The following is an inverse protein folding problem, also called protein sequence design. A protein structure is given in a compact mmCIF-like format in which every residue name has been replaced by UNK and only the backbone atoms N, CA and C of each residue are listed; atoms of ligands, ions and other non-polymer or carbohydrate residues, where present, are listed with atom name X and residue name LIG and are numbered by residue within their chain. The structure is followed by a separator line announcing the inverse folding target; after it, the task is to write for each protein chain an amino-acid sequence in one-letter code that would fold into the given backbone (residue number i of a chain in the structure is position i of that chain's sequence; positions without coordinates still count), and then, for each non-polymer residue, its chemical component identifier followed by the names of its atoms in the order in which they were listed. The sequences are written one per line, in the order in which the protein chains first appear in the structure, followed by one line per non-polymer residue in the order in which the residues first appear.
data_IF_383872524731
#
_entry.id   IF_383872524731
#
_cell.length_a   1.000
_cell.length_b   1.000
_cell.length_c   1.000
_cell.angle_alpha   90.00
_cell.angle_beta   90.00
_cell.angle_gamma   90.00
#
_symmetry.space_group_name_H-M   'P 1'
#
loop_
_entity.id
_entity.type
_entity.pdbx_description
1 polymer ?
#
# COMPACT_ATOMS: atom_id res chain seq x y z
N UNK A 1 14.52 -1.09 -9.41
CA UNK A 1 14.15 -2.08 -9.74
C UNK A 1 12.61 -2.83 -9.10
N UNK A 2 12.38 -3.45 -10.11
CA UNK A 2 10.59 -3.90 -10.04
C UNK A 2 10.23 -5.17 -10.12
N UNK A 3 9.13 -5.65 -9.54
CA UNK A 3 8.37 -6.57 -9.11
C UNK A 3 7.85 -6.62 -10.63
N UNK A 4 8.07 -7.69 -11.51
CA UNK A 4 6.85 -7.97 -12.54
C UNK A 4 6.03 -9.36 -12.53
N UNK A 5 6.12 -10.47 -11.84
CA UNK A 5 6.02 -10.91 -11.34
C UNK A 5 5.88 -11.79 -10.26
N UNK A 6 4.57 -12.82 -9.53
CA UNK A 6 4.82 -13.21 -8.45
C UNK A 6 4.36 -14.48 -8.45
N UNK A 7 5.10 -15.93 -8.03
CA UNK A 7 4.28 -17.26 -7.67
C UNK A 7 4.47 -17.55 -6.32
N UNK A 8 3.38 -18.32 -6.07
CA UNK A 8 3.53 -18.94 -4.73
C UNK A 8 2.90 -19.78 -4.61
N UNK A 9 3.50 -21.18 -4.29
CA UNK A 9 2.68 -22.40 -3.65
C UNK A 9 2.69 -22.63 -2.57
N UNK A 10 1.69 -23.47 -1.97
CA UNK A 10 1.36 -23.82 -0.80
C UNK A 10 1.56 -22.89 0.41
N UNK A 11 1.33 -21.73 0.35
CA UNK A 11 2.03 -20.73 1.68
C UNK A 11 0.34 -20.44 1.77
N UNK A 12 0.26 -20.78 3.63
CA UNK A 12 -0.90 -20.20 4.31
C UNK A 12 -2.47 -21.02 3.49
N UNK A 13 -3.34 -19.71 3.46
CA UNK A 13 -4.47 -20.32 2.35
C UNK A 13 -4.05 -20.22 1.00
N UNK A 14 -2.92 -19.83 0.26
CA UNK A 14 -2.50 -20.19 -0.97
C UNK A 14 -2.65 -21.43 -1.89
N UNK A 15 -3.24 -22.02 -2.12
CA UNK A 15 -2.61 -23.52 -2.90
C UNK A 15 -1.58 -22.89 -3.86
N UNK A 16 -2.11 -22.22 -4.81
CA UNK A 16 -1.33 -21.52 -6.04
C UNK A 16 -1.90 -20.55 -6.11
N UNK A 17 -0.59 -19.05 -6.51
CA UNK A 17 -0.90 -18.16 -7.30
C UNK A 17 0.18 -17.65 -8.84
N UNK A 18 -0.13 -17.39 -9.46
CA UNK A 18 0.77 -16.73 -10.16
C UNK A 18 0.44 -15.26 -10.57
N UNK A 19 1.01 -14.66 -10.72
CA UNK A 19 0.20 -12.89 -10.63
C UNK A 19 1.51 -11.74 -11.43
N UNK A 20 0.90 -11.67 -12.93
CA UNK A 20 1.38 -10.73 -13.44
C UNK A 20 1.31 -9.49 -13.13
N UNK A 21 2.29 -8.51 -12.31
CA UNK A 21 2.41 -7.17 -12.46
C UNK A 21 2.82 -6.26 -12.93
N UNK A 22 3.09 -6.44 -14.34
CA UNK A 22 3.37 -5.97 -15.46
C UNK A 22 2.34 -4.77 -15.75
N UNK A 23 2.39 -3.78 -16.24
CA UNK A 23 1.45 -3.09 -16.95
C UNK A 23 1.34 -2.74 -18.27
N UNK A 24 0.05 -2.25 -19.05
CA UNK A 24 -0.13 -1.86 -20.73
C UNK A 24 1.33 -0.65 -20.68
N UNK A 25 2.21 -1.19 -21.42
CA UNK A 25 3.42 -0.45 -21.95
C UNK A 25 4.57 -0.93 -21.18
N UNK A 26 4.69 -1.83 -20.88
CA UNK A 26 6.10 -2.22 -20.03
C UNK A 26 6.48 -1.35 -18.57
N UNK A 27 5.97 -0.50 -18.15
CA UNK A 27 6.35 -0.10 -16.91
C UNK A 27 6.02 -0.95 -15.54
N UNK A 28 6.43 -0.67 -14.51
CA UNK A 28 5.97 -1.49 -13.28
C UNK A 28 5.80 -0.51 -12.06
N UNK A 29 5.94 0.87 -12.25
CA UNK A 29 6.10 1.95 -11.46
C UNK A 29 4.62 2.00 -10.94
N UNK A 30 3.94 3.09 -10.17
CA UNK A 30 2.36 3.24 -9.72
C UNK A 30 2.24 2.27 -8.38
N UNK A 31 0.77 2.39 -8.45
CA UNK A 31 0.18 2.07 -7.26
C UNK A 31 -0.53 0.71 -7.76
N UNK A 32 -0.43 -0.82 -7.10
CA UNK A 32 -1.14 -1.98 -7.59
C UNK A 32 -1.54 -1.99 -5.71
N UNK A 33 -3.12 -2.33 -6.05
CA UNK A 33 -4.25 -2.66 -4.63
C UNK A 33 -4.21 -4.36 -4.58
N UNK A 34 -4.02 -4.75 -3.57
CA UNK A 34 -4.10 -6.00 -3.17
C UNK A 34 -5.47 -5.71 -2.67
N UNK A 35 -6.72 -5.80 -2.86
CA UNK A 35 -8.11 -6.00 -2.05
C UNK A 35 -8.66 -7.42 -2.19
N UNK A 36 -9.46 -7.33 -1.15
CA UNK A 36 -10.43 -8.30 -0.53
C UNK A 36 -10.74 -8.90 0.92
N UNK A 37 -11.82 -9.66 1.18
CA UNK A 37 -12.21 -9.54 2.51
C UNK A 37 -11.64 -9.78 3.57
N UNK A 38 -11.54 -9.68 4.73
CA UNK A 38 -10.96 -10.14 6.02
C UNK A 38 -10.51 -11.83 5.47
N UNK A 39 -9.49 -11.65 6.43
CA UNK A 39 -8.50 -13.74 5.76
C UNK A 39 -8.60 -13.85 4.36
N UNK A 40 -8.46 -12.93 3.35
CA UNK A 40 -8.33 -13.31 2.03
C UNK A 40 -6.86 -13.70 2.16
N UNK A 41 -6.09 -13.47 2.85
CA UNK A 41 -4.81 -13.40 2.95
C UNK A 41 -4.06 -11.96 2.32
N UNK A 42 -3.84 -11.18 1.98
CA UNK A 42 -3.47 -9.87 1.63
C UNK A 42 -2.14 -9.62 1.97
N UNK A 43 -2.04 -9.40 4.05
CA UNK A 43 -0.89 -9.36 4.28
C UNK A 43 0.15 -10.21 4.28
N UNK A 44 -0.05 -11.76 4.15
CA UNK A 44 -0.01 -13.14 3.68
C UNK A 44 1.27 -12.74 2.51
N UNK A 45 0.08 -12.58 1.62
CA UNK A 45 1.20 -12.11 -0.08
C UNK A 45 2.19 -11.36 -0.09
N UNK A 46 1.31 -10.26 0.56
CA UNK A 46 2.64 -8.90 0.94
C UNK A 46 3.90 -9.20 1.72
N UNK A 47 3.65 -10.05 2.35
CA UNK A 47 4.87 -10.57 3.40
C UNK A 47 5.66 -11.57 2.55
N UNK A 48 4.90 -12.29 2.06
CA UNK A 48 5.75 -13.52 1.38
C UNK A 48 6.58 -12.78 -0.02
N UNK A 49 5.97 -11.76 -0.60
CA UNK A 49 7.16 -10.69 -1.60
C UNK A 49 7.56 -10.40 -1.16
N UNK A 50 7.91 -9.43 -0.02
CA UNK A 50 9.02 -9.24 0.95
C UNK A 50 9.75 -10.07 1.25
N UNK A 51 10.08 -11.49 1.93
CA UNK A 51 10.09 -12.19 1.88
C UNK A 51 11.65 -12.97 1.01
N UNK A 52 10.89 -13.02 -0.43
CA UNK A 52 11.31 -13.83 -1.32
C UNK A 52 12.55 -12.94 -2.09
N UNK A 53 12.27 -11.54 -1.88
CA UNK A 53 13.14 -10.04 -2.18
C UNK A 53 14.24 -10.31 -0.72
N UNK A 54 14.50 -10.18 0.29
CA UNK A 54 15.25 -9.65 1.36
C UNK A 54 15.87 -11.14 1.42
N UNK A 55 15.63 -11.97 1.07
CA UNK A 55 16.62 -13.38 1.19
C UNK A 55 16.34 -14.17 2.52
N UNK A 56 16.52 -15.48 2.61
CA UNK A 56 16.34 -16.00 3.58
C UNK A 56 17.40 -15.58 4.83
N UNK A 57 18.53 -14.85 4.92
CA UNK A 57 19.31 -14.55 6.54
C UNK A 57 18.02 -13.85 6.72
N UNK A 58 17.98 -12.35 5.91
CA UNK A 58 17.02 -11.67 6.45
C UNK A 58 15.69 -11.78 7.12
N UNK A 59 14.83 -12.76 6.23
CA UNK A 59 13.81 -13.06 6.59
C UNK A 59 13.83 -13.88 8.11
N UNK A 60 14.78 -14.84 8.33
CA UNK A 60 14.80 -15.51 9.93
C UNK A 60 15.19 -13.98 11.26
N UNK A 61 15.86 -12.92 10.65
CA UNK A 61 15.37 -11.88 11.49
C UNK A 61 14.65 -10.99 11.63
N UNK A 62 13.69 -10.58 10.70
CA UNK A 62 12.69 -9.75 10.73
C UNK A 62 11.07 -10.78 11.33
N UNK A 63 11.52 -12.09 11.34
CA UNK A 63 10.20 -12.59 11.29
C UNK A 63 10.38 -14.13 12.70
N UNK A 64 9.94 -13.94 13.69
CA UNK A 64 10.51 -14.59 14.50
C UNK A 64 9.85 -16.16 14.41
N UNK A 65 9.12 -16.32 14.06
CA UNK A 65 9.00 -18.27 13.44
C UNK A 65 8.44 -18.24 12.29
N UNK A 66 8.70 -19.41 11.39
CA UNK A 66 7.22 -19.44 10.33
C UNK A 66 6.66 -20.95 10.23
N UNK A 67 6.12 -21.22 11.83
CA UNK A 67 5.37 -22.15 12.16
C UNK A 67 3.79 -21.50 11.32
N UNK A 68 3.05 -22.83 10.90
CA UNK A 68 2.06 -22.73 9.93
C UNK A 68 2.44 -21.49 8.69
N UNK A 69 3.49 -21.66 8.30
CA UNK A 69 3.46 -20.92 6.84
C UNK A 69 3.47 -21.98 5.75
N UNK A 70 3.94 -23.47 5.93
CA UNK A 70 3.37 -24.27 4.99
C UNK A 70 2.11 -24.49 4.90
N UNK A 71 1.18 -24.93 3.77
CA UNK A 71 -0.26 -25.56 3.82
C UNK A 71 -0.31 -26.05 4.18
N UNK A 72 -1.48 -26.82 5.57
CA UNK A 72 -1.77 -28.36 5.90
C UNK A 72 -1.75 -29.06 5.06
N UNK A 73 -0.92 -30.09 4.90
CA UNK A 73 -1.29 -31.38 4.34
C UNK A 73 -0.38 -31.24 3.43
N UNK A 74 0.86 -30.18 3.49
CA UNK A 74 2.36 -30.17 2.08
C UNK A 74 3.18 -30.66 3.26
N UNK A 75 4.06 -30.60 2.17
CA UNK A 75 5.34 -31.04 2.54
C UNK A 75 6.36 -29.84 2.14
N UNK A 76 5.94 -29.12 1.39
CA UNK A 76 7.00 -27.44 1.18
C UNK A 76 5.83 -26.16 0.35
N UNK A 77 6.40 -25.15 1.01
CA UNK A 77 5.82 -23.70 0.56
C UNK A 77 6.68 -23.39 -0.11
N UNK A 78 6.85 -22.31 -1.41
CA UNK A 78 7.56 -21.59 -2.20
C UNK A 78 6.80 -20.54 -2.50
N UNK A 79 8.17 -19.24 -2.22
CA UNK A 79 7.59 -18.01 -3.22
C UNK A 79 8.56 -17.56 -3.83
N UNK A 80 8.28 -17.55 -5.11
CA UNK A 80 9.23 -16.72 -6.14
C UNK A 80 8.60 -15.79 -7.12
N UNK A 81 10.02 -14.61 -6.67
CA UNK A 81 9.72 -13.18 -7.86
C UNK A 81 10.53 -13.29 -8.36
N UNK A 82 10.04 -12.56 -9.89
CA UNK A 82 10.55 -11.99 -10.90
C UNK A 82 10.86 -10.76 -10.64
N UNK A 83 12.10 -9.94 -10.72
CA UNK A 83 12.56 -8.91 -10.62
C UNK A 83 13.05 -8.13 -11.83
N UNK A 84 12.85 -7.35 -12.46
CA UNK A 84 13.12 -6.74 -13.16
C UNK A 84 14.32 -5.09 -12.77
N UNK A 85 15.66 -5.17 -13.17
CA UNK A 85 16.47 -3.90 -12.38
C UNK A 85 15.96 -2.97 -13.27
N UNK A 86 16.30 -1.80 -12.74
CA UNK A 86 15.98 -0.18 -13.23
C UNK A 86 17.41 0.25 -13.42
N UNK A 87 17.36 1.50 -14.27
CA UNK A 87 18.51 2.08 -14.57
C UNK A 87 18.99 2.76 -13.58
N UNK A 88 20.03 2.22 -13.32
CA UNK A 88 21.38 2.88 -11.84
C UNK A 88 21.06 1.72 -10.91
N UNK A 89 20.49 0.66 -10.65
CA UNK A 89 20.16 -0.28 -10.18
C UNK A 89 21.72 -1.01 -9.93
N UNK A 90 22.30 -0.85 -9.04
CA UNK A 90 23.73 -1.86 -8.30
C UNK A 90 23.57 -3.39 -8.15
N UNK A 91 23.68 -4.18 -8.59
CA UNK A 91 23.29 -6.04 -8.60
C UNK A 91 24.35 -6.67 -8.58
N UNK A 92 25.09 -6.80 -7.48
CA UNK A 92 26.21 -7.58 -6.68
C UNK A 92 27.02 -8.87 -8.16
N UNK A 93 27.99 -8.48 -8.79
CA UNK A 93 28.78 -9.59 -9.80
C UNK A 93 28.03 -8.84 -11.25
N UNK A 94 27.58 -7.74 -11.52
CA UNK A 94 27.19 -6.86 -12.84
C UNK A 94 27.90 -5.77 -13.13
N UNK A 95 28.95 -6.35 -14.22
CA UNK A 95 30.02 -5.33 -14.96
C UNK A 95 29.62 -3.44 -14.73
N UNK A 96 29.97 -2.64 -14.91
CA UNK A 96 29.67 -1.07 -14.71
C UNK A 96 29.51 -1.12 -16.27
N UNK A 97 28.16 -0.91 -16.30
CA UNK A 97 27.57 -0.49 -17.90
C UNK A 97 26.92 -1.85 -18.24
N UNK A 98 26.58 -3.14 -17.62
CA UNK A 98 25.39 -3.75 -18.38
C UNK A 98 24.26 -3.95 -17.83
N UNK A 99 23.35 -3.48 -18.55
CA UNK A 99 21.82 -3.77 -17.98
C UNK A 99 22.05 -5.28 -17.10
N UNK A 100 21.18 -5.29 -16.01
CA UNK A 100 21.20 -6.79 -15.41
C UNK A 100 19.92 -7.00 -15.91
N UNK A 101 19.71 -8.74 -16.59
CA UNK A 101 18.53 -8.90 -17.32
C UNK A 101 17.87 -9.35 -15.61
N UNK A 102 16.33 -9.24 -16.00
CA UNK A 102 15.40 -9.55 -15.04
C UNK A 102 15.66 -11.17 -14.51
N UNK A 103 15.81 -11.37 -13.37
CA UNK A 103 15.81 -12.57 -12.68
C UNK A 103 15.04 -12.76 -11.77
N UNK A 104 14.41 -14.20 -10.90
CA UNK A 104 13.71 -15.00 -10.14
C UNK A 104 14.64 -14.83 -8.97
N UNK A 105 13.94 -14.68 -7.84
CA UNK A 105 14.55 -14.61 -6.62
C UNK A 105 13.28 -14.95 -5.96
N UNK A 106 13.71 -16.24 -4.75
CA UNK A 106 12.58 -16.67 -4.08
C UNK A 106 12.89 -17.43 -2.76
N UNK A 107 11.91 -17.66 -1.82
CA UNK A 107 12.14 -18.95 -0.85
C UNK A 107 11.58 -20.39 -0.75
N UNK A 108 12.28 -21.04 -0.32
CA UNK A 108 11.33 -22.21 0.01
C UNK A 108 11.28 -22.88 1.83
N UNK A 109 10.06 -23.18 2.11
CA UNK A 109 10.01 -23.71 3.48
C UNK A 109 9.74 -25.20 3.24
N UNK A 110 10.33 -26.17 3.69
CA UNK A 110 10.43 -27.33 4.00
C UNK A 110 10.11 -27.96 5.35
N UNK A 111 8.63 -28.58 5.52
CA UNK A 111 8.63 -29.38 7.07
C UNK A 111 9.76 -30.16 7.56
N UNK A 112 10.21 -30.00 9.29
CA UNK A 112 10.68 -30.69 8.82
C UNK A 112 10.51 -31.66 10.37
N UNK A 113 11.04 -32.55 10.03
CA UNK A 113 10.29 -34.49 10.97
C UNK A 113 10.21 -33.57 12.61
N UNK A 114 9.22 -33.75 13.15
CA UNK A 114 9.32 -33.47 15.12
C UNK A 114 10.02 -32.14 15.09
N UNK A 115 9.59 -31.38 13.96
CA UNK A 115 9.41 -29.54 14.79
C UNK A 115 8.53 -28.90 13.85
N UNK A 116 7.70 -27.69 14.72
CA UNK A 116 6.77 -26.97 14.23
C UNK A 116 7.58 -25.92 13.21
N UNK A 117 8.97 -25.87 13.24
CA UNK A 117 9.38 -24.88 12.76
C UNK A 117 10.37 -25.41 11.22
N UNK A 118 9.47 -24.55 9.90
CA UNK A 118 9.79 -25.27 8.61
C UNK A 118 11.58 -25.16 8.73
N UNK A 119 12.29 -26.10 7.95
CA UNK A 119 13.62 -25.40 7.04
C UNK A 119 13.29 -23.90 6.05
N UNK A 120 14.18 -23.46 6.38
CA UNK A 120 14.29 -22.13 5.08
C UNK A 120 14.98 -22.51 4.07
N UNK A 121 15.38 -22.43 2.88
CA UNK A 121 16.38 -21.99 2.38
C UNK A 121 16.00 -21.19 0.88
N UNK A 122 16.94 -21.08 0.16
CA UNK A 122 17.07 -19.92 -1.25
C UNK A 122 15.62 -21.00 -2.03
N UNK A 123 14.82 -20.36 -3.02
CA UNK A 123 14.39 -21.31 -4.19
C UNK A 123 15.31 -20.82 -5.39
N UNK A 124 15.73 -21.81 -5.79
CA UNK A 124 16.55 -21.82 -7.16
C UNK A 124 15.41 -22.59 -7.98
N UNK A 125 15.12 -22.05 -8.87
CA UNK A 125 14.40 -22.61 -9.94
C UNK A 125 15.24 -24.07 -10.91
N UNK A 126 14.62 -25.27 -10.94
CA UNK A 126 15.24 -26.00 -11.40
C UNK A 126 15.51 -25.78 -13.08
N UNK A 127 15.00 -25.16 -13.74
CA UNK A 127 14.72 -24.93 -15.57
C UNK A 127 15.31 -23.78 -16.05
N UNK A 128 15.92 -22.78 -15.10
CA UNK A 128 16.34 -21.49 -15.77
C UNK A 128 17.82 -21.25 -16.00
N UNK A 129 18.36 -21.39 -16.93
CA UNK A 129 19.48 -20.98 -17.25
C UNK A 129 20.07 -20.62 -16.52
N UNK A 130 21.54 -20.81 -16.45
CA UNK A 130 22.34 -20.43 -15.31
C UNK A 130 22.68 -17.99 -15.13
N UNK A 131 22.53 -17.85 -15.91
CA UNK A 131 22.42 -16.30 -15.75
C UNK A 131 21.34 -16.17 -15.46
N UNK A 132 19.87 -16.48 -15.29
CA UNK A 132 18.85 -16.13 -14.39
C UNK A 132 18.36 -16.82 -13.10
N UNK A 133 19.38 -17.90 -13.00
CA UNK A 133 19.52 -18.44 -11.78
C UNK A 133 20.68 -17.55 -10.73
N UNK A 134 20.66 -16.52 -10.04
CA UNK A 134 21.43 -16.45 -9.37
C UNK A 134 21.12 -15.46 -8.02
N UNK A 135 20.76 -16.72 -6.98
CA UNK A 135 20.15 -16.58 -5.79
C UNK A 135 21.95 -15.85 -5.22
N UNK A 136 22.76 -16.38 -5.29
CA UNK A 136 24.19 -15.80 -5.19
C UNK A 136 24.28 -14.25 -6.07
N UNK A 137 23.43 -13.53 -6.26
CA UNK A 137 23.69 -12.33 -7.61
C UNK A 137 22.47 -11.77 -7.18
N UNK A 138 21.33 -12.28 -6.57
CA UNK A 138 20.15 -11.73 -6.27
C UNK A 138 20.31 -10.60 -5.41
N UNK A 139 19.45 -9.66 -4.85
CA UNK A 139 19.37 -8.75 -4.23
C UNK A 139 20.15 -8.30 -3.00
N UNK A 140 20.60 -10.15 -2.44
CA UNK A 140 20.53 -9.77 -1.06
C UNK A 140 22.29 -10.80 -1.34
N UNK A 141 22.80 -11.26 -2.32
CA UNK A 141 23.78 -11.74 -2.62
C UNK A 141 25.40 -10.80 -2.00
N UNK A 142 24.84 -9.57 -1.48
CA UNK A 142 25.90 -8.69 -1.01
C UNK A 142 25.54 -7.76 0.24
N UNK A 143 26.62 -8.02 1.15
CA UNK A 143 25.89 -6.81 2.39
C UNK A 143 25.51 -5.17 2.24
N UNK A 144 26.05 -5.52 1.30
CA UNK A 144 26.46 -3.90 0.86
C UNK A 144 25.52 -3.48 -0.81
N UNK A 145 25.21 -3.93 -1.08
CA UNK A 145 24.01 -3.44 -2.48
C UNK A 145 23.59 -2.58 -2.49
N UNK A 146 24.06 -1.17 -3.20
CA UNK A 146 23.72 -0.17 -3.41
C UNK A 146 22.82 -0.30 -4.96
N UNK A 147 22.10 1.01 -4.62
CA UNK A 147 21.15 1.37 -5.76
C UNK A 147 19.56 0.78 -6.14
N UNK A 148 19.56 -0.67 -5.02
CA UNK A 148 18.12 -1.28 -4.91
C UNK A 148 17.25 -0.76 -4.01
N UNK A 149 16.01 -0.74 -4.15
CA UNK A 149 15.13 -0.13 -3.28
C UNK A 149 14.32 -1.19 -2.86
N UNK A 150 13.76 -1.64 -1.68
CA UNK A 150 12.38 -2.37 -1.25
C UNK A 150 11.81 -1.60 -0.15
N UNK A 151 10.77 -0.95 0.24
CA UNK A 151 10.36 -1.27 1.40
C UNK A 151 9.11 -2.06 2.33
N UNK A 152 9.17 -2.06 3.46
CA UNK A 152 7.50 -2.12 3.77
C UNK A 152 7.15 -1.93 4.63
N UNK A 153 6.01 -1.91 4.91
CA UNK A 153 5.28 -1.22 6.03
C UNK A 153 3.98 -1.95 6.66
N UNK A 154 3.62 -2.27 8.07
CA UNK A 154 2.78 -2.57 8.63
C UNK A 154 1.62 -1.85 8.93
N UNK A 155 0.39 -2.26 9.26
CA UNK A 155 -0.24 -1.63 9.37
C UNK A 155 -0.54 -0.78 10.98
N UNK A 156 0.46 -0.95 11.61
CA UNK A 156 0.79 -0.60 12.99
C UNK A 156 2.23 0.25 12.97
N UNK A 157 1.83 1.47 11.75
CA UNK A 157 3.09 2.94 11.67
C UNK A 157 2.69 3.63 12.70
N UNK A 158 3.52 3.62 14.17
CA UNK A 158 3.17 4.19 15.21
C UNK A 158 4.62 5.18 14.64
N UNK A 159 4.48 6.51 15.43
CA UNK A 159 5.63 7.33 15.36
C UNK A 159 6.57 7.26 17.95
N UNK A 160 5.23 6.04 18.19
CA UNK A 160 5.66 6.13 19.35
C UNK A 160 5.76 4.57 20.00
N UNK A 161 7.02 4.18 20.22
CA UNK A 161 7.36 2.38 20.68
C UNK A 161 8.68 2.61 21.47
N UNK A 162 9.41 1.62 22.50
CA UNK A 162 10.66 1.48 22.38
C UNK A 162 10.85 0.09 22.42
N UNK A 163 10.19 -0.64 21.92
CA UNK A 163 10.72 -2.33 21.85
C UNK A 163 12.25 -2.55 21.26
N UNK A 164 12.61 -2.83 22.45
CA UNK A 164 14.73 -2.37 22.17
C UNK A 164 15.02 -3.55 21.07
N UNK A 165 14.02 -4.82 20.57
CA UNK A 165 14.72 -5.94 19.64
C UNK A 165 14.20 -5.56 18.45
N UNK A 166 13.00 -4.55 18.23
CA UNK A 166 12.75 -3.36 16.59
C UNK A 166 13.49 -2.91 16.45
N UNK A 167 13.63 -1.82 17.50
CA UNK A 167 14.98 -0.95 17.17
C UNK A 167 16.13 -1.09 16.67
N UNK A 168 16.99 -2.65 17.36
CA UNK A 168 18.17 -2.89 17.06
C UNK A 168 17.74 -3.66 15.41
N UNK A 169 16.89 -3.78 15.01
CA UNK A 169 16.83 -4.34 13.90
C UNK A 169 16.59 -3.55 12.30
N UNK A 170 15.52 -2.03 12.86
CA UNK A 170 15.70 -0.96 12.33
C UNK A 170 17.46 -0.03 12.07
N UNK A 171 18.12 -0.37 13.28
CA UNK A 171 19.10 0.39 12.85
C UNK A 171 20.35 -0.85 12.30
N UNK A 172 20.13 -2.29 12.46
CA UNK A 172 20.72 -3.22 11.42
C UNK A 172 20.53 -3.03 10.06
N UNK A 173 21.47 -4.06 9.16
CA UNK A 173 21.78 -3.66 7.70
C UNK A 173 20.58 -3.30 7.21
N UNK A 174 20.45 -2.46 6.18
CA UNK A 174 19.46 -1.41 5.30
C UNK A 174 18.55 -2.53 4.91
N UNK A 175 19.15 -3.67 3.93
CA UNK A 175 17.84 -4.49 3.72
C UNK A 175 16.75 -5.14 5.34
N UNK A 176 17.03 -5.58 5.90
CA UNK A 176 16.34 -5.28 7.01
C UNK A 176 15.29 -4.47 7.80
N UNK A 177 16.25 -3.51 8.36
CA UNK A 177 15.60 -2.02 8.83
C UNK A 177 14.68 -1.54 7.91
N UNK A 178 14.52 -1.56 6.31
CA UNK A 178 13.65 -1.29 5.32
C UNK A 178 12.25 -1.95 5.39
N UNK A 179 12.38 -2.84 6.17
CA UNK A 179 10.86 -4.05 6.33
C UNK A 179 10.62 -4.40 7.30
N UNK A 180 10.75 -4.27 8.35
CA UNK A 180 10.77 -4.53 9.91
C UNK A 180 9.85 -4.39 9.88
N UNK A 181 8.82 -3.22 10.20
CA UNK A 181 7.54 -2.62 10.22
C UNK A 181 6.42 -3.32 9.70
N UNK A 182 7.09 -4.30 8.52
CA UNK A 182 6.27 -5.13 7.49
C UNK A 182 5.48 -6.37 8.59
N UNK A 183 6.63 -7.04 9.16
CA UNK A 183 6.42 -7.88 10.06
C UNK A 183 6.37 -7.56 11.64
N UNK A 184 6.64 -6.77 12.28
CA UNK A 184 6.96 -6.36 13.96
C UNK A 184 6.04 -5.51 13.95
N UNK A 185 4.81 -5.88 15.05
CA UNK A 185 3.88 -4.63 15.40
C UNK A 185 4.56 -3.78 16.32
N UNK A 186 5.62 -4.11 16.98
CA UNK A 186 6.10 -3.47 18.15
C UNK A 186 7.43 -1.97 17.34
N UNK A 187 7.44 -2.46 16.13
CA UNK A 187 8.38 -1.40 14.95
C UNK A 187 7.59 0.22 15.08
N UNK A 188 8.24 1.27 15.43
CA UNK A 188 7.86 2.55 15.23
C UNK A 188 8.73 3.17 13.81
N UNK A 189 8.52 4.19 13.55
CA UNK A 189 8.42 4.86 12.81
C UNK A 189 9.87 6.26 13.37
N UNK A 190 10.16 6.10 14.67
CA UNK A 190 10.64 7.20 15.42
C UNK A 190 12.04 7.35 14.29
N UNK A 191 12.61 6.43 14.29
CA UNK A 191 13.55 6.32 13.08
C UNK A 191 13.69 7.63 11.88
N UNK A 192 12.33 7.60 11.76
CA UNK A 192 12.65 8.89 10.44
C UNK A 192 12.79 10.20 11.10
N UNK A 193 12.55 10.35 12.66
CA UNK A 193 12.55 11.35 13.08
C UNK A 193 13.69 11.86 13.86
N UNK A 194 14.39 10.51 13.92
CA UNK A 194 15.98 10.52 14.89
C UNK A 194 17.03 10.92 13.49
N UNK A 195 16.46 10.42 12.04
CA UNK A 195 17.31 10.91 10.88
C UNK A 195 17.18 12.39 10.62
N UNK A 196 15.74 13.27 10.62
CA UNK A 196 15.74 14.41 10.69
C UNK A 196 16.28 15.93 11.68
N UNK A 197 16.35 14.72 13.00
CA UNK A 197 17.64 15.84 13.97
C UNK A 197 19.03 15.18 13.36
N UNK A 198 19.55 14.43 12.69
CA UNK A 198 20.59 14.07 12.65
C UNK A 198 20.98 15.23 10.98
N UNK A 199 19.69 15.68 10.38
CA UNK A 199 20.57 16.02 9.43
C UNK A 199 19.97 17.50 9.63
N UNK A 200 19.58 18.27 10.59
CA UNK A 200 19.62 19.32 11.43
C UNK A 200 20.55 19.62 11.84
N UNK A 201 21.58 18.40 12.65
CA UNK A 201 22.43 18.90 13.42
C UNK A 201 24.00 18.83 12.68
N UNK A 202 24.03 18.12 11.31
CA UNK A 202 25.19 18.11 10.40
C UNK A 202 25.11 19.47 9.57
N UNK A 203 23.46 20.36 9.77
CA UNK A 203 23.40 21.53 8.62
C UNK A 203 24.40 21.97 9.51
N UNK A 204 23.72 22.36 10.85
CA UNK A 204 24.28 23.43 11.94
C UNK A 204 26.13 22.94 11.98
N UNK A 205 26.60 21.80 11.18
CA UNK A 205 28.49 21.58 11.29
C UNK A 205 28.81 22.30 10.08
N UNK A 206 27.51 23.09 9.14
CA UNK A 206 27.74 24.02 7.85
C UNK A 206 28.66 22.94 6.71
N UNK A 207 28.05 21.50 6.84
CA UNK A 207 27.69 20.67 5.17
C UNK A 207 26.36 21.28 4.81
N UNK A 208 26.80 21.58 3.52
CA UNK A 208 25.93 22.14 2.57
C UNK A 208 25.14 21.06 1.87
N UNK A 209 25.61 20.02 1.55
CA UNK A 209 24.31 18.82 1.02
C UNK A 209 23.50 18.37 2.22
N UNK A 210 23.64 18.37 3.58
CA UNK A 210 22.78 18.41 4.64
C UNK A 210 21.47 19.35 4.66
N UNK A 211 22.10 21.15 4.26
CA UNK A 211 20.78 22.23 4.00
C UNK A 211 20.08 22.20 2.87
N UNK A 212 20.78 21.33 1.82
CA UNK A 212 19.96 21.30 0.47
C UNK A 212 18.51 19.66 0.57
N UNK A 213 19.66 18.83 1.38
CA UNK A 213 18.60 17.39 1.98
C UNK A 213 17.62 17.83 2.72
N UNK A 214 17.94 19.09 3.78
CA UNK A 214 16.86 19.47 4.89
C UNK A 214 15.66 20.38 3.91
N UNK A 215 16.18 21.09 2.78
CA UNK A 215 15.25 22.17 1.96
C UNK A 215 14.43 21.09 1.61
N UNK A 216 15.10 20.04 0.66
CA UNK A 216 14.11 19.36 -0.08
C UNK A 216 12.93 18.36 0.46
N UNK A 217 13.46 17.80 1.80
CA UNK A 217 12.70 17.32 2.46
C UNK A 217 11.25 18.16 2.92
N UNK A 218 11.65 19.76 3.42
CA UNK A 218 10.32 20.81 3.60
C UNK A 218 9.61 20.84 2.52
N UNK A 219 10.55 20.93 1.39
CA UNK A 219 9.74 21.21 0.13
C UNK A 219 8.41 20.15 -0.34
N UNK A 220 9.39 18.84 -0.28
CA UNK A 220 8.44 17.56 -0.55
C UNK A 220 6.96 17.58 0.25
N UNK A 221 7.84 17.68 1.89
CA UNK A 221 6.09 17.64 2.38
C UNK A 221 5.17 18.89 2.52
N UNK A 222 5.99 20.16 2.33
CA UNK A 222 4.77 20.90 2.05
C UNK A 222 4.06 21.27 0.01
N UNK A 223 4.49 20.12 -0.03
CA UNK A 223 3.90 20.04 -1.79
C UNK A 223 2.60 19.13 -1.71
N UNK A 224 1.66 19.62 -1.08
CA UNK A 224 0.23 19.20 -1.04
C UNK A 224 0.15 17.93 -0.21
N UNK A 225 1.04 17.41 0.87
CA UNK A 225 0.59 16.15 1.48
C UNK A 225 0.30 16.44 2.42
N UNK A 226 0.35 17.62 3.50
CA UNK A 226 -0.81 17.78 4.70
C UNK A 226 -2.12 18.85 3.93
N UNK A 227 -3.28 18.50 4.20
CA UNK A 227 -4.31 19.43 4.17
C UNK A 227 -4.39 20.47 4.90
N UNK A 228 -5.42 21.79 4.14
CA UNK A 228 -6.14 22.70 3.95
C UNK A 228 -4.38 23.79 4.67
N UNK A 229 -4.24 24.54 5.51
CA UNK A 229 -2.96 25.62 5.84
C UNK A 229 -2.38 24.89 6.68
N UNK A 230 -2.10 23.56 6.88
CA UNK A 230 -1.21 22.81 7.57
C UNK A 230 0.20 22.98 6.56
N UNK A 231 0.89 23.20 7.46
CA UNK A 231 2.43 23.61 6.26
C UNK A 231 3.68 22.98 7.98
N UNK A 232 4.72 22.35 6.69
CA UNK A 232 6.02 21.89 7.75
C UNK A 232 6.85 23.13 7.67
N UNK A 233 7.12 23.91 8.91
CA UNK A 233 7.56 25.13 8.83
C UNK A 233 9.28 24.64 9.18
N UNK A 234 9.59 24.02 10.26
CA UNK A 234 10.73 23.53 10.26
C UNK A 234 11.20 22.36 11.19
N UNK A 235 12.39 21.97 11.01
CA UNK A 235 13.54 20.47 11.73
C UNK A 235 14.31 21.03 12.78
N UNK A 236 14.37 21.05 13.62
CA UNK A 236 15.14 21.57 14.48
C UNK A 236 15.54 20.14 15.61
N UNK A 237 16.30 20.18 17.01
CA UNK A 237 16.51 19.28 17.82
C UNK A 237 15.64 18.14 18.46
N UNK A 238 14.30 18.89 18.36
CA UNK A 238 12.68 18.08 19.01
C UNK A 238 12.19 17.68 17.70
N UNK A 239 12.40 17.62 16.24
CA UNK A 239 11.84 17.38 15.22
C UNK A 239 11.53 18.23 13.94
N UNK A 240 10.28 17.45 13.84
CA UNK A 240 9.40 18.25 13.21
C UNK A 240 8.59 19.43 13.44
N UNK A 241 8.43 20.58 12.89
CA UNK A 241 7.52 21.48 13.76
C UNK A 241 6.58 21.96 12.61
N UNK A 242 5.02 21.65 13.04
CA UNK A 242 4.14 22.17 11.75
C UNK A 242 2.81 23.07 12.29
N UNK A 243 3.05 24.30 11.50
CA UNK A 243 2.49 25.56 11.54
C UNK A 243 0.81 25.12 10.95
N UNK A 244 -0.02 25.21 11.84
CA UNK A 244 -1.65 25.32 11.98
C UNK A 244 -2.58 26.12 12.59
N UNK A 245 -3.41 26.83 11.83
CA UNK A 245 -4.34 28.03 12.14
C UNK A 245 -3.14 29.20 13.02
N UNK A 246 -2.12 29.53 12.40
CA UNK A 246 -1.02 30.54 13.03
C UNK A 246 -0.42 29.99 14.64
N UNK A 247 -0.79 29.14 14.52
CA UNK A 247 -0.04 28.35 15.62
C UNK A 247 1.00 27.30 15.43
N UNK A 248 2.37 27.10 16.09
CA UNK A 248 2.87 25.55 15.96
C UNK A 248 3.69 25.36 16.56
N UNK A 249 3.24 24.09 16.61
CA UNK A 249 3.47 22.39 17.16
C UNK A 249 4.44 21.83 16.70
N UNK A 250 4.84 20.85 17.67
CA UNK A 250 5.87 19.97 17.61
C UNK A 250 4.50 18.48 16.84
N UNK A 251 5.14 17.97 15.68
CA UNK A 251 4.47 17.06 14.94
C UNK A 251 3.94 16.19 15.81
N UNK A 252 4.93 15.55 17.03
CA UNK A 252 4.03 14.40 17.90
C UNK A 252 2.50 15.11 19.20
N UNK A 253 2.66 16.05 18.32
CA UNK A 253 1.36 17.03 19.37
C UNK A 253 0.18 17.11 18.21
N UNK A 254 0.01 16.53 17.25
CA UNK A 254 -1.00 16.47 15.74
C UNK A 254 -1.69 15.41 16.24
N UNK A 255 -2.85 15.17 15.41
CA UNK A 255 -3.43 13.72 15.21
C UNK A 255 -2.62 12.82 14.87
N UNK A 256 -2.93 11.36 14.84
CA UNK A 256 -2.25 9.91 14.17
C UNK A 256 -2.36 10.44 13.22
N UNK A 257 -3.31 10.87 12.31
CA UNK A 257 -2.75 11.02 10.66
C UNK A 257 -2.14 11.81 10.47
N UNK A 258 -2.00 12.99 10.73
CA UNK A 258 -0.89 13.69 10.78
C UNK A 258 0.54 13.01 10.66
N UNK A 259 1.03 12.82 12.32
CA UNK A 259 2.02 11.94 12.26
C UNK A 259 2.36 10.58 11.46
N UNK A 260 1.26 9.96 11.14
CA UNK A 260 1.43 8.63 10.21
C UNK A 260 1.72 8.83 8.70
N UNK A 261 1.39 9.86 7.87
CA UNK A 261 1.43 10.44 6.94
C UNK A 261 3.23 10.95 6.48
N UNK A 262 3.05 11.90 7.69
CA UNK A 262 4.42 12.58 7.50
C UNK A 262 5.96 11.68 7.73
N UNK A 263 5.29 10.93 8.73
CA UNK A 263 6.68 9.59 9.24
C UNK A 263 6.35 8.41 7.98
N UNK A 264 5.77 8.28 7.15
CA UNK A 264 5.26 6.71 5.93
C UNK A 264 6.73 7.91 5.05
N UNK A 265 5.88 9.40 4.74
CA UNK A 265 6.66 9.72 3.71
C UNK A 265 8.66 10.15 3.80
N UNK A 266 8.70 10.26 5.79
CA UNK A 266 9.99 10.80 5.82
C UNK A 266 10.44 9.52 5.74
N UNK A 267 10.17 8.47 6.21
CA UNK A 267 11.14 7.34 6.39
C UNK A 267 11.18 6.62 4.82
N UNK A 268 10.44 6.73 3.93
CA UNK A 268 10.28 6.79 2.53
C UNK A 268 11.79 7.37 2.00
N UNK A 269 12.05 8.93 2.09
CA UNK A 269 12.82 9.62 1.83
C UNK A 269 14.27 9.29 2.36
N UNK A 270 13.87 8.67 3.56
CA UNK A 270 15.82 8.20 4.84
C UNK A 270 16.01 7.23 3.77
N UNK A 271 14.96 6.14 3.92
CA UNK A 271 15.27 4.51 3.09
C UNK A 271 16.17 4.69 1.54
N UNK A 272 15.09 5.87 0.76
CA UNK A 272 15.94 6.32 -1.26
C UNK A 272 17.29 6.73 -0.46
N UNK A 273 16.95 7.93 0.17
CA UNK A 273 18.80 8.63 0.40
C UNK A 273 20.05 7.54 0.95
N UNK A 274 19.03 6.72 1.97
CA UNK A 274 20.58 5.70 2.49
C UNK A 274 21.26 4.54 1.42
N UNK A 275 20.03 4.18 0.40
CA UNK A 275 20.39 3.38 -0.92
C UNK A 275 20.87 3.98 -1.96
N UNK A 276 20.89 5.38 -2.11
CA UNK A 276 21.33 5.92 -3.06
C UNK A 276 21.91 6.97 -3.29
N UNK A 277 22.17 7.51 -1.55
CA UNK A 277 23.20 8.49 -1.16
C UNK A 277 22.61 9.70 -2.12
N UNK A 278 21.37 10.14 -2.79
CA UNK A 278 21.28 11.64 -3.44
C UNK A 278 19.91 11.27 -3.66
N UNK A 279 18.74 12.18 -3.24
CA UNK A 279 17.21 11.83 -3.82
C UNK A 279 17.41 11.99 -5.13
N UNK A 280 18.37 12.59 -5.93
CA UNK A 280 17.93 13.60 -6.81
C UNK A 280 16.35 14.29 -7.30
N UNK A 281 16.29 14.79 -6.71
CA UNK A 281 15.22 15.85 -6.41
C UNK A 281 14.92 16.83 -7.86
N UNK A 282 13.84 16.64 -7.92
CA UNK A 282 13.51 17.52 -9.42
C UNK A 282 12.10 18.67 -8.90
N UNK A 283 12.60 19.34 -9.40
CA UNK A 283 11.49 20.68 -9.70
C UNK A 283 10.93 20.79 -11.04
N UNK A 284 9.53 20.35 -10.93
CA UNK A 284 8.69 20.08 -12.03
C UNK A 284 8.16 21.92 -12.58
N UNK A 285 8.49 22.61 -13.35
CA UNK A 285 7.87 23.98 -13.56
C UNK A 285 6.77 23.38 -14.59
N UNK A 286 5.37 23.70 -14.29
CA UNK A 286 4.09 23.32 -15.32
C UNK A 286 3.08 22.49 -14.76
N UNK A 287 2.19 23.10 -15.26
CA UNK A 287 0.89 22.23 -15.04
C UNK A 287 0.61 21.43 -16.05
N UNK A 288 -0.22 20.34 -15.39
CA UNK A 288 -0.46 18.66 -16.30
C UNK A 288 -1.32 19.79 -17.67
N UNK A 289 -1.34 18.83 -18.58
CA UNK A 289 -2.34 19.47 -19.79
C UNK A 289 -3.79 19.71 -19.71
N UNK A 290 -3.92 19.25 -18.32
CA UNK A 290 -5.52 19.32 -17.19
C UNK A 290 -5.39 20.11 -16.30
N UNK A 291 -4.61 21.12 -16.41
CA UNK A 291 -4.73 21.96 -15.22
C UNK A 291 -4.96 21.70 -13.37
N UNK A 292 -4.77 20.82 -13.19
CA UNK A 292 -4.96 19.42 -12.06
C UNK A 292 -3.35 19.90 -11.38
N UNK A 293 -3.20 20.23 -10.01
CA UNK A 293 -1.76 20.46 -9.29
C UNK A 293 -1.12 19.28 -9.33
N UNK A 294 0.02 19.20 -10.41
CA UNK A 294 1.31 18.81 -10.71
C UNK A 294 2.02 18.55 -9.39
N UNK A 295 2.68 17.14 -9.19
CA UNK A 295 3.73 17.74 -8.25
C UNK A 295 4.61 18.60 -8.38
N UNK A 296 5.16 19.70 -7.55
CA UNK A 296 5.74 20.59 -7.93
C UNK A 296 7.62 19.56 -8.16
N UNK A 297 7.35 19.13 -6.94
CA UNK A 297 8.96 17.97 -6.45
C UNK A 297 8.24 16.77 -6.71
N UNK A 298 9.17 16.14 -7.54
CA UNK A 298 9.52 14.60 -7.38
C UNK A 298 10.78 13.96 -7.46
N UNK A 299 11.19 12.92 -7.16
CA UNK A 299 12.22 11.86 -6.64
C UNK A 299 12.10 10.88 -7.95
N UNK A 300 13.03 10.84 -8.63
CA UNK A 300 13.01 9.91 -9.95
C UNK A 300 13.69 8.61 -9.51
N UNK A 301 13.83 8.24 -8.50
CA UNK A 301 14.47 6.89 -7.74
C UNK A 301 13.59 6.06 -7.79
N UNK A 302 13.94 4.66 -8.41
CA UNK A 302 13.08 3.65 -8.68
C UNK A 302 13.27 2.45 -7.51
N UNK A 303 12.19 1.70 -7.28
CA UNK A 303 12.44 0.80 -6.25
C UNK A 303 10.81 0.28 -5.86
N UNK A 304 10.57 -0.28 -4.92
CA UNK A 304 9.34 -1.12 -4.74
C UNK A 304 9.03 -1.05 -3.11
N UNK A 305 7.83 0.22 -2.58
CA UNK A 305 7.24 -0.16 -1.96
C UNK A 305 6.10 -1.06 -1.48
N UNK A 306 6.09 -1.79 -0.22
CA UNK A 306 5.10 -2.38 -0.04
C UNK A 306 4.04 -2.02 1.75
N UNK A 307 2.72 -1.48 1.43
CA UNK A 307 2.44 -0.94 2.78
C UNK A 307 1.12 -1.93 2.70
N UNK A 308 1.22 -2.37 3.86
CA UNK A 308 -0.09 -3.15 4.41
C UNK A 308 -1.09 -2.14 5.11
N UNK A 309 -2.34 -2.74 4.55
CA UNK A 309 -3.25 -1.31 5.28
C UNK A 309 -2.95 0.06 5.46
N UNK A 310 -2.65 0.69 3.99
CA UNK A 310 -2.18 1.55 3.89
C UNK A 310 -3.49 3.26 4.92
N UNK A 311 -4.96 2.73 4.32
CA UNK A 311 -5.83 3.33 4.83
C UNK A 311 -5.62 3.70 6.95
N UNK A 312 -5.00 2.58 7.31
CA UNK A 312 -5.08 3.14 9.14
C UNK A 312 -4.19 4.17 9.71
N UNK A 313 -5.43 4.62 10.12
CA UNK A 313 -4.83 5.77 10.88
C UNK A 313 -5.20 7.51 9.98
N UNK A 314 -5.55 7.25 8.21
CA UNK A 314 -5.82 7.87 7.63
C UNK A 314 -7.29 8.45 8.15
N UNK A 315 -7.23 9.52 7.91
CA UNK A 315 -8.79 10.45 7.50
C UNK A 315 -8.79 10.31 6.12
N UNK A 316 -10.48 9.77 5.86
CA UNK A 316 -10.94 9.59 4.35
C UNK A 316 -10.85 11.02 3.78
N UNK A 317 -10.35 12.00 3.79
CA UNK A 317 -9.58 12.81 2.89
C UNK A 317 -7.87 12.32 2.68
N UNK A 318 -7.23 12.15 3.42
CA UNK A 318 -6.28 11.17 2.85
C UNK A 318 -6.38 10.01 1.74
N UNK A 319 -7.41 9.71 2.63
CA UNK A 319 -7.20 8.02 1.43
C UNK A 319 -7.59 8.52 0.44
N UNK A 320 -8.30 9.36 0.34
CA UNK A 320 -8.73 9.75 -1.24
C UNK A 320 -7.19 10.27 -1.80
N UNK A 321 -6.54 11.13 -1.25
CA UNK A 321 -5.54 11.75 -1.76
C UNK A 321 -3.75 10.60 -1.87
N UNK A 322 -3.76 10.06 -0.73
CA UNK A 322 -2.53 9.37 -0.37
C UNK A 322 -1.53 8.68 -1.72
N UNK A 323 -2.46 7.90 -2.59
CA UNK A 323 -1.85 7.09 -3.31
C UNK A 323 -1.78 8.15 -4.65
N UNK A 324 -2.79 8.85 -4.82
CA UNK A 324 -2.40 9.91 -6.24
C UNK A 324 -0.75 10.74 -5.37
N UNK A 325 -0.98 11.33 -4.42
CA UNK A 325 0.05 12.10 -3.88
C UNK A 325 1.31 11.43 -4.14
N UNK A 326 1.54 10.03 -3.82
CA UNK A 326 2.65 9.27 -3.87
C UNK A 326 3.35 9.10 -4.97
N UNK A 327 2.32 8.45 -5.93
CA UNK A 327 2.57 8.08 -7.81
C UNK A 327 2.99 9.46 -8.24
N UNK A 328 2.69 10.80 -7.69
CA UNK A 328 3.12 11.90 -8.64
C UNK A 328 4.50 12.04 -8.07
N UNK A 329 4.96 12.01 -6.79
CA UNK A 329 6.31 12.56 -6.24
C UNK A 329 7.54 11.72 -6.12
N UNK A 330 6.93 10.13 -6.45
CA UNK A 330 7.67 9.25 -6.47
C UNK A 330 7.31 8.31 -8.01
N UNK A 331 7.72 9.03 -9.13
CA UNK A 331 6.88 8.33 -9.99
C UNK A 331 7.38 6.84 -10.79
N UNK A 332 8.79 6.42 -10.72
CA UNK A 332 9.29 5.20 -10.27
C UNK A 332 9.58 4.40 -9.31
N UNK A 333 8.36 4.49 -8.41
CA UNK A 333 8.31 3.61 -7.17
C UNK A 333 7.07 2.89 -7.65
N UNK A 334 7.27 2.09 -7.64
CA UNK A 334 6.25 0.32 -7.36
C UNK A 334 5.57 0.37 -6.66
N UNK A 335 4.33 1.20 -5.75
CA UNK A 335 3.71 0.70 -4.66
C UNK A 335 2.76 -0.69 -4.99
N UNK A 336 2.82 -1.37 -3.88
CA UNK A 336 2.01 -2.82 -3.83
C UNK A 336 0.97 -2.57 -1.92
N UNK A 337 0.27 -2.37 -2.45
CA UNK A 337 -0.89 -2.07 -1.06
C UNK A 337 -1.41 -3.01 -0.14
N UNK A 338 -2.32 -3.30 0.10
CA UNK A 338 -3.25 -3.84 0.66
C UNK A 338 -4.64 -2.58 1.38
N UNK A 339 -5.61 -2.82 1.42
CA UNK A 339 -6.70 -1.72 2.02
C UNK A 339 -7.87 -2.52 1.94
N UNK A 340 -8.78 -1.80 2.65
CA UNK A 340 -10.41 -2.35 3.19
C UNK A 340 -10.68 -1.04 2.85
N UNK A 341 -10.34 0.11 2.28
CA UNK A 341 -11.26 1.05 1.93
C UNK A 341 -11.41 1.47 0.04
N UNK A 342 -12.20 1.52 -0.08
CA UNK A 342 -12.92 1.55 -1.49
C UNK A 342 -12.35 3.22 -2.14
N UNK A 343 -11.72 4.21 -1.52
CA UNK A 343 -10.90 5.30 -1.47
C UNK A 343 -9.41 5.16 -2.17
N UNK A 344 -8.74 4.26 -1.46
CA UNK A 344 -7.43 3.55 -1.85
C UNK A 344 -7.64 3.09 -3.20
N UNK A 345 -8.73 2.22 -3.34
CA UNK A 345 -8.70 1.54 -4.85
C UNK A 345 -8.73 2.47 -5.90
N UNK A 346 -9.46 3.85 -5.59
CA UNK A 346 -9.46 4.34 -6.37
C UNK A 346 -8.01 5.16 -7.12
N UNK A 347 -7.04 4.87 -6.52
CA UNK A 347 -5.87 5.79 -7.02
C UNK A 347 -4.97 4.38 -7.82
N UNK A 348 -5.87 3.55 -8.27
CA UNK A 348 -5.07 2.26 -8.37
C UNK A 348 -4.80 2.29 -10.58
N UNK A 349 -3.63 2.29 -10.67
CA UNK A 349 -3.72 2.43 -12.30
C UNK A 349 -4.35 1.17 -12.87
N UNK A 350 -4.36 1.29 -14.17
CA UNK A 350 -5.00 -0.02 -15.21
C UNK A 350 -4.05 -1.20 -14.50
N UNK A 351 -4.81 -2.53 -14.96
CA UNK A 351 -4.23 -3.62 -13.86
C UNK A 351 -3.81 -3.41 -13.24
N UNK A 352 -4.09 -2.48 -12.12
CA UNK A 352 -3.46 -2.21 -10.78
C UNK A 352 -4.06 -3.01 -9.64
N UNK A 353 -5.55 -3.40 -10.00
CA UNK A 353 -6.43 -3.67 -8.67
C UNK A 353 -6.37 -5.58 -9.26
N UNK A 354 -5.86 -5.97 -7.84
CA UNK A 354 -6.23 -7.31 -7.96
C UNK A 354 -7.10 -8.27 -6.82
N UNK A 355 -7.97 -8.76 -6.97
CA UNK A 355 -8.48 -9.50 -6.22
C UNK A 355 -7.86 -10.70 -5.31
N UNK A 356 -8.39 -10.90 -3.92
CA UNK A 356 -7.84 -12.16 -3.54
C UNK A 356 -9.19 -12.81 -3.03
N UNK A 357 -9.98 -13.92 -3.77
CA UNK A 357 -11.35 -14.32 -2.62
C UNK A 357 -11.04 -14.67 -1.62
N UNK A 358 -12.16 -14.44 -0.50
CA UNK A 358 -12.30 -15.29 0.63
C UNK A 358 -11.91 -16.57 0.44
N UNK A 359 -11.02 -16.64 2.02
CA UNK A 359 -11.31 -18.24 2.40
C UNK A 359 -12.33 -19.33 2.01
N UNK A 360 -12.95 -20.87 1.20
CA UNK A 360 -13.84 -21.15 1.14
C UNK A 360 -14.53 -20.84 -0.36
N UNK A 361 -14.16 -19.15 -1.02
CA UNK A 361 -15.10 -18.71 -2.52
C UNK A 361 -14.53 -19.35 -3.03
N UNK A 362 -15.04 -19.50 -4.35
CA UNK A 362 -14.69 -20.12 -5.11
C UNK A 362 -13.75 -18.92 -6.38
N UNK A 363 -12.51 -19.08 -6.81
CA UNK A 363 -11.74 -17.78 -7.27
C UNK A 363 -10.22 -17.97 -7.28
N UNK A 364 -9.61 -17.22 -7.71
CA UNK A 364 -8.15 -17.28 -8.14
C UNK A 364 -7.50 -15.59 -7.63
N UNK A 365 -6.53 -15.71 -7.10
CA UNK A 365 -5.80 -14.24 -6.79
C UNK A 365 -5.81 -13.72 -8.73
N UNK A 366 -6.11 -12.80 -8.82
CA UNK A 366 -5.87 -12.51 -10.45
C UNK A 366 -6.53 -10.84 -10.12
N UNK A 367 -6.23 -10.18 -11.67
CA UNK A 367 -6.78 -9.09 -11.78
C UNK A 367 -7.73 -8.92 -11.91
N UNK A 368 -8.90 -7.84 -11.33
CA UNK A 368 -10.42 -7.56 -11.71
C UNK A 368 -10.69 -7.65 -13.02
N UNK A 369 -12.32 -7.69 -13.31
CA UNK A 369 -12.53 -7.25 -14.64
C UNK A 369 -12.13 -5.94 -14.99
N UNK A 370 -12.24 -5.52 -16.29
CA UNK A 370 -12.09 -4.29 -16.79
C UNK A 370 -13.67 -3.21 -16.46
N UNK A 371 -14.90 -4.11 -16.19
CA UNK A 371 -16.01 -3.72 -15.49
C UNK A 371 -15.85 -3.15 -14.14
N UNK A 372 -15.27 -4.26 -13.58
CA UNK A 372 -14.88 -3.87 -11.90
C UNK A 372 -14.29 -2.52 -11.79
N UNK A 373 -13.03 -3.19 -12.30
CA UNK A 373 -11.96 -1.87 -12.05
C UNK A 373 -12.42 -0.39 -12.65
N UNK A 374 -13.61 -0.47 -13.53
CA UNK A 374 -14.14 0.98 -13.77
C UNK A 374 -15.23 1.06 -12.81
N UNK A 375 -16.21 0.69 -12.08
CA UNK A 375 -17.08 0.62 -10.90
C UNK A 375 -15.78 1.14 -9.80
N UNK A 376 -14.79 0.78 -9.44
CA UNK A 376 -14.55 0.77 -8.39
C UNK A 376 -13.70 2.02 -8.30
N UNK A 377 -13.09 2.14 -9.21
CA UNK A 377 -12.03 3.71 -9.94
C UNK A 377 -12.39 4.90 -9.81
N UNK A 378 -13.65 4.79 -10.78
CA UNK A 378 -14.00 5.71 -11.78
C UNK A 378 -15.85 5.92 -10.78
N UNK A 379 -16.42 5.17 -10.97
CA UNK A 379 -17.77 4.58 -8.90
C UNK A 379 -17.56 5.85 -8.41
N UNK A 380 -18.56 5.52 -7.41
CA UNK A 380 -18.77 6.52 -6.20
C UNK A 380 -18.21 5.16 -4.92
N UNK A 381 -18.35 5.95 -4.01
CA UNK A 381 -17.64 4.84 -2.77
C UNK A 381 -18.63 3.65 -2.57
N UNK A 382 -19.90 4.62 -2.84
CA UNK A 382 -21.26 3.38 -2.44
C UNK A 382 -21.33 1.97 -3.61
N UNK A 383 -20.81 2.45 -4.60
CA UNK A 383 -20.63 1.51 -5.93
C UNK A 383 -19.28 0.45 -5.53
N UNK A 384 -18.44 0.70 -5.41
CA UNK A 384 -17.51 0.01 -4.55
C UNK A 384 -17.40 -0.75 -3.86
N UNK A 385 -17.99 -0.36 -2.60
CA UNK A 385 -18.71 -1.26 -1.29
C UNK A 385 -19.46 -2.20 -1.78
N UNK A 386 -20.52 -2.12 -2.22
CA UNK A 386 -21.21 -3.46 -3.28
C UNK A 386 -20.80 -3.99 -3.92
N UNK A 387 -19.71 -3.74 -4.55
CA UNK A 387 -19.11 -4.52 -5.75
C UNK A 387 -18.25 -5.95 -5.10
N UNK A 388 -18.66 -7.04 -5.99
CA UNK A 388 -18.03 -8.08 -5.08
C UNK A 388 -16.16 -8.45 -5.15
N UNK A 389 -15.69 -7.18 -4.86
CA UNK A 389 -14.09 -6.64 -4.44
C UNK A 389 -14.24 -6.56 -2.96
N UNK A 390 -15.43 -5.86 -2.39
CA UNK A 390 -15.87 -5.90 -0.85
C UNK A 390 -17.19 -7.07 -0.56
N UNK A 391 -18.14 -6.97 -1.30
CA UNK A 391 -19.25 -8.01 -0.87
C UNK A 391 -19.92 -7.69 0.07
N UNK A 392 -20.43 -5.74 0.16
CA UNK A 392 -21.19 -5.90 1.11
C UNK A 392 -22.76 -5.56 -0.33
N UNK A 393 -24.01 -6.53 0.87
CA UNK A 393 -25.07 -6.14 0.35
C UNK A 393 -25.77 -4.88 -0.09
N UNK A 394 -25.49 -3.97 1.08
CA UNK A 394 -25.64 -2.81 1.00
C UNK A 394 -24.70 -1.52 1.51
N UNK A 395 -24.92 -0.44 0.85
CA UNK A 395 -23.93 0.89 1.34
C UNK A 395 -24.33 1.34 2.44
N UNK A 396 -25.93 0.87 2.67
CA UNK A 396 -26.98 1.82 4.25
C UNK A 396 -26.84 0.73 5.52
N UNK A 397 -27.12 1.54 6.54
CA UNK A 397 -26.97 1.22 7.32
C UNK A 397 -28.51 0.37 8.06
N UNK A 398 -27.87 -0.54 8.76
CA UNK A 398 -28.96 -1.72 9.19
C UNK A 398 -29.98 -1.11 9.25
N UNK A 399 -30.69 -0.75 9.89
CA UNK A 399 -31.68 0.78 10.54
C UNK A 399 -32.17 1.60 9.16
N UNK A 400 -31.45 2.14 7.95
CA UNK A 400 -31.62 2.37 7.04
C UNK A 400 -32.23 1.47 6.03
N UNK A 401 -31.50 0.56 5.91
CA UNK A 401 -31.90 -0.74 4.99
C UNK A 401 -33.70 -1.08 5.46
N UNK A 402 -33.78 -0.83 6.53
CA UNK A 402 -35.42 -1.53 7.04
C UNK A 402 -36.22 -0.16 6.90
N UNK A 403 -35.57 0.58 7.04
CA UNK A 403 -36.45 2.07 6.82
C UNK A 403 -36.86 2.46 4.90
N UNK A 404 -36.06 1.67 4.27
CA UNK A 404 -35.94 1.11 3.12
C UNK A 404 -36.75 0.66 2.62
N UNK A 405 -36.97 -0.84 2.65
CA UNK A 405 -38.04 -2.07 2.53
C UNK A 405 -39.23 -1.54 3.26
N UNK A 406 -39.54 -1.07 4.26
CA UNK A 406 -41.06 -0.45 4.62
C UNK A 406 -41.34 0.50 3.69
N UNK A 407 -40.56 1.34 3.05
CA UNK A 407 -40.81 2.66 2.33
C UNK A 407 -41.13 1.29 0.73
N UNK A 408 -40.49 0.50 0.56
CA UNK A 408 -40.65 0.06 -0.68
C UNK A 408 -42.26 -0.85 -0.42
N UNK A 409 -42.51 -1.46 0.28
CA UNK A 409 -43.51 -2.46 0.58
C UNK A 409 -44.75 -0.97 0.87
N UNK A 410 -44.48 0.09 1.28
CA UNK A 410 -45.85 0.87 1.41
C UNK A 410 -45.93 1.03 0.00
N UNK A 411 -44.83 1.24 -0.81
CA UNK A 411 -45.07 1.88 -2.02
C UNK A 411 -45.78 0.56 -3.27
N UNK A 412 -45.41 -0.26 -2.79
CA UNK A 412 -45.70 -1.78 -3.86
C UNK A 412 -47.36 -1.83 -3.56
N UNK A 413 -47.38 -1.83 -2.09
CA UNK A 413 -49.29 -1.72 -1.60
C UNK A 413 -50.37 -0.84 -2.48
N UNK A 414 -49.85 0.25 -1.92
CA UNK A 414 -50.46 1.86 -2.76
C UNK A 414 -50.01 1.27 -4.55
N UNK A 415 -49.71 1.19 -5.24
CA UNK A 415 -49.79 0.61 -6.55
C UNK A 415 -50.89 -0.60 -6.85
N UNK A 416 -51.15 -1.23 -5.76
CA UNK A 416 -52.01 -2.35 -6.43
C UNK A 416 -53.40 -2.89 -5.58
N UNK A 417 -53.42 -1.38 -4.60
CA UNK A 417 -54.22 -1.24 -3.48
C UNK A 417 -55.01 0.32 -3.48
N UNK A 418 -56.54 0.43 -3.24
CA UNK A 418 -56.91 1.93 -2.99
C UNK A 418 -56.12 2.88 -1.91
N UNK A 419 -55.54 3.50 -2.42
CA UNK A 419 -54.64 4.64 -1.38
C UNK A 419 -55.18 4.99 -0.28
N UNK A 420 -55.38 4.56 0.98
CA UNK A 420 -55.80 5.41 2.18
C UNK A 420 -55.10 6.77 2.60
N UNK A 421 -55.58 7.28 3.33
CA UNK A 421 -54.84 9.07 3.95
C UNK A 421 -53.44 8.20 4.80
N UNK A 422 -54.14 7.29 5.52
CA UNK A 422 -53.35 7.10 6.61
C UNK A 422 -51.65 6.43 5.71
N UNK A 423 -51.95 5.70 4.34
CA UNK A 423 -50.60 5.05 3.95
C UNK A 423 -50.14 6.44 3.12
N UNK A 424 -50.49 7.31 3.03
CA UNK A 424 -49.96 8.60 2.53
C UNK A 424 -49.00 9.06 3.53
N UNK A 425 -49.84 9.26 4.58
CA UNK A 425 -48.84 9.95 5.65
C UNK A 425 -47.95 8.95 6.29
N UNK A 426 -47.91 8.13 6.64
CA UNK A 426 -47.12 7.24 6.87
C UNK A 426 -45.89 6.76 6.03
N UNK A 427 -46.02 7.06 4.72
CA UNK A 427 -45.02 6.69 3.33
C UNK A 427 -44.23 8.54 3.19
N UNK A 428 -45.22 10.09 3.93
CA UNK A 428 -44.45 10.82 3.82
C UNK A 428 -43.39 11.19 5.39
N UNK A 429 -43.71 10.56 6.19
CA UNK A 429 -43.05 10.30 7.44
C UNK A 429 -41.77 9.45 7.26
N UNK A 430 -41.87 8.73 6.46
CA UNK A 430 -40.70 7.43 6.29
C UNK A 430 -39.65 7.97 5.21
N UNK A 431 -40.46 8.95 4.26
CA UNK A 431 -39.56 9.36 3.15
C UNK A 431 -38.43 10.52 3.67
N UNK A 432 -39.42 11.26 4.29
CA UNK A 432 -38.76 12.53 5.02
C UNK A 432 -37.68 12.16 6.20
N UNK A 433 -37.79 10.99 6.69
CA UNK A 433 -36.22 10.35 7.36
C UNK A 433 -35.55 9.99 6.56
N UNK A 434 -35.88 9.11 5.40
CA UNK A 434 -34.39 8.84 4.53
C UNK A 434 -33.82 10.38 3.51
N UNK A 435 -32.02 10.40 3.56
CA UNK A 435 -31.76 11.43 3.23
C UNK A 435 -32.08 11.34 1.59
N UNK A 436 -32.17 12.36 1.29
CA UNK A 436 -32.58 13.18 -0.42
C UNK A 436 -31.08 13.30 -0.89
N UNK A 437 -30.61 12.07 -1.69
CA UNK A 437 -29.46 12.21 -2.08
C UNK A 437 -29.77 12.25 -3.91
N UNK A 438 -28.86 12.42 -4.48
CA UNK A 438 -29.09 12.23 -6.21
C UNK A 438 -29.07 10.73 -6.38
N UNK A 439 -28.16 10.11 -5.54
CA UNK A 439 -28.24 8.31 -5.61
C UNK A 439 -30.10 7.89 -5.00
N UNK A 440 -30.33 8.58 -3.55
CA UNK A 440 -32.02 7.59 -3.87
C UNK A 440 -32.56 8.43 -4.40
N UNK A 441 -32.75 9.53 -5.12
CA UNK A 441 -33.58 9.83 -6.32
C UNK A 441 -33.35 9.08 -7.96
N UNK A 442 -31.88 8.36 -8.09
CA UNK A 442 -31.65 7.69 -9.33
C UNK A 442 -32.34 5.94 -8.87
N UNK A 443 -31.72 5.99 -8.02
CA UNK A 443 -32.22 4.50 -7.35
C UNK A 443 -33.80 4.36 -7.10
N UNK A 444 -34.80 5.70 -7.09
CA UNK A 444 -36.27 5.57 -6.79
C UNK A 444 -36.99 5.57 -8.19
N UNK A 445 -36.06 6.34 -9.30
CA UNK A 445 -36.31 6.43 -10.47
C UNK A 445 -36.42 5.19 -11.06
N UNK A 446 -35.57 4.15 -11.05
CA UNK A 446 -35.20 3.01 -11.49
C UNK A 446 -36.27 1.67 -10.78
N UNK A 447 -36.57 2.06 -9.82
CA UNK A 447 -37.28 1.45 -9.21
C UNK A 447 -38.50 1.52 -9.74
N UNK A 448 -39.23 2.75 -10.11
CA UNK A 448 -40.58 3.11 -10.63
C UNK A 448 -40.44 2.82 -12.27
N UNK A 449 -39.27 2.34 -13.09
CA UNK A 449 -39.68 2.25 -14.34
C UNK A 449 -39.49 0.63 -13.90
N UNK A 450 -38.68 -0.18 -12.97
CA UNK A 450 -39.31 -1.86 -12.74
C UNK A 450 -40.26 -2.46 -12.42
N UNK A 451 -41.15 -1.17 -12.12
CA UNK A 451 -42.40 -1.67 -11.79
C UNK A 451 -43.67 -0.80 -12.68
N UNK A 452 -43.13 -0.22 -13.77
CA UNK A 452 -43.78 -0.13 -15.19
C UNK A 452 -43.67 -1.47 -16.23
N UNK A 453 -42.83 -2.63 -15.98
CA UNK A 453 -42.47 -3.89 -16.69
C UNK A 453 -43.43 -4.81 -15.98
#
# INVERSE_FOLDING_TARGET
MHIKRVRIKNIRGFARVDLDLSRPHGSSSGWTVLAGRNGSGKSTLLRAIALSVIGPAAARSVFEGFSGWIRTGKPEAVVETFLEPSHGDILGGARAGIRPYGFWTGLSWKAVRRSPEPSLSPQVGRNMKSRQNAPARGPWAEAQGWGWFLAGYGPTRRLTGHASEAMRLMLGPDRIARVVSLFREDASLVESVQWLREIYLRRLERKADFARLEANILDLLNDGLLPGDVRVERIDSEGLWIKQGGVTLPLRELSDGYRTVAALVTDIVRHLYRGFKDLKMQEVVGDDEHGKHSARFRIPLSGVVLIDEVETHLHVSWQKRIGFWLKQHFPNVQFIVTTHSPFICQAADTRGLINLPAPGEAGKVAHVSDSLFNTVVNGGADDAVISELFGLDTPYSYESGKLREQVAQLESRIQKEPVTKQDQEKLSILRARLPQSPSADVEQALRKLAADE
#
